data_IF_670266747108
#
_entry.id   IF_670266747108
#
_cell.length_a   1.000
_cell.length_b   1.000
_cell.length_c   1.000
_cell.angle_alpha   90.00
_cell.angle_beta   90.00
_cell.angle_gamma   90.00
#
_symmetry.space_group_name_H-M   'P 1'
#
loop_
_entity.id
_entity.type
_entity.pdbx_description
1 polymer ?
#
# COMPACT_ATOMS: atom_id res chain seq x y z
N UNK A 1 20.57 6.92 10.29
CA UNK A 1 19.94 6.15 9.29
C UNK A 1 20.11 6.63 8.07
N UNK A 2 21.37 5.87 6.77
CA UNK A 2 21.83 6.31 5.04
C UNK A 2 20.03 5.99 4.46
N UNK A 3 20.49 6.77 3.52
CA UNK A 3 19.51 6.23 2.75
C UNK A 3 19.20 5.11 2.45
N UNK A 4 20.07 4.09 1.99
CA UNK A 4 20.36 3.22 1.52
C UNK A 4 19.87 2.09 2.62
N UNK A 5 20.14 2.27 3.57
CA UNK A 5 19.48 1.49 4.89
C UNK A 5 18.29 1.53 4.91
N UNK A 6 17.42 2.58 4.49
CA UNK A 6 16.26 3.05 4.65
C UNK A 6 15.24 2.25 3.44
N UNK A 7 15.81 2.20 2.56
CA UNK A 7 15.12 1.71 1.52
C UNK A 7 15.39 0.18 1.81
N UNK A 8 16.08 -0.37 2.19
CA UNK A 8 16.46 -1.97 2.62
C UNK A 8 15.79 -2.47 3.48
N UNK A 9 15.20 -1.40 4.26
CA UNK A 9 14.30 -1.65 5.32
C UNK A 9 12.84 -2.01 5.22
N UNK A 10 12.58 -0.42 4.35
CA UNK A 10 11.16 -0.61 3.38
C UNK A 10 10.69 -1.47 2.20
N UNK A 11 12.01 -2.09 1.54
CA UNK A 11 11.85 -3.00 1.05
C UNK A 11 11.21 -4.41 1.54
N UNK A 12 12.16 -4.70 2.54
CA UNK A 12 12.08 -5.88 3.37
C UNK A 12 10.70 -5.94 4.11
N UNK A 13 9.91 -4.76 4.71
CA UNK A 13 8.71 -4.51 4.98
C UNK A 13 7.74 -4.92 3.89
N UNK A 14 7.48 -4.12 3.16
CA UNK A 14 6.43 -4.61 2.11
C UNK A 14 6.61 -5.83 1.54
N UNK A 15 7.67 -6.15 0.76
CA UNK A 15 8.05 -7.92 0.41
C UNK A 15 7.42 -8.50 1.79
N UNK A 16 8.10 -8.50 2.40
CA UNK A 16 7.44 -9.46 3.67
C UNK A 16 6.03 -9.43 4.00
N UNK A 17 4.90 -8.32 3.69
CA UNK A 17 4.12 -8.32 3.44
C UNK A 17 2.94 -8.35 2.23
N UNK A 18 4.03 -8.66 0.99
CA UNK A 18 3.30 -9.40 0.38
C UNK A 18 3.31 -10.77 -0.34
N UNK A 19 4.71 -11.58 0.40
CA UNK A 19 5.06 -12.73 0.89
C UNK A 19 3.96 -13.67 1.94
N UNK A 20 3.67 -12.70 3.24
CA UNK A 20 2.57 -13.61 3.88
C UNK A 20 1.37 -13.24 3.06
N UNK A 21 0.87 -12.13 2.71
CA UNK A 21 -0.29 -12.05 1.83
C UNK A 21 -0.67 -13.39 1.35
N UNK A 22 0.94 -13.30 0.23
CA UNK A 22 0.41 -14.58 -1.29
C UNK A 22 -0.12 -15.92 -0.37
N UNK A 23 0.97 -15.62 0.67
CA UNK A 23 0.86 -17.18 1.96
C UNK A 23 -0.45 -17.69 2.20
N UNK A 24 -1.37 -16.22 2.63
CA UNK A 24 -2.46 -16.44 3.05
C UNK A 24 -3.80 -16.81 2.10
N UNK A 25 -3.25 -15.85 0.89
CA UNK A 25 -4.00 -16.51 -0.23
C UNK A 25 -4.38 -17.76 -0.90
N UNK A 26 -2.88 -18.39 -0.85
CA UNK A 26 -2.45 -19.96 -1.12
C UNK A 26 -3.35 -20.72 -0.62
N UNK A 27 -3.75 -20.75 0.54
CA UNK A 27 -4.71 -21.08 2.12
C UNK A 27 -6.33 -21.51 1.48
N UNK A 28 -7.03 -20.48 0.15
CA UNK A 28 -7.83 -20.39 -0.13
C UNK A 28 -8.00 -20.39 -1.82
N UNK A 29 -6.88 -19.86 -2.78
CA UNK A 29 -7.08 -20.50 -4.17
C UNK A 29 -5.21 -20.26 -4.40
N UNK A 30 -5.39 -21.06 -5.92
CA UNK A 30 -4.13 -21.36 -6.29
C UNK A 30 -3.37 -20.04 -6.72
N UNK A 31 -1.90 -19.55 -6.18
CA UNK A 31 -1.33 -18.67 -6.44
C UNK A 31 -1.09 -18.51 -8.39
N UNK A 32 -1.47 -17.61 -9.01
CA UNK A 32 -1.09 -17.10 -10.40
C UNK A 32 -0.45 -15.77 -10.72
N UNK A 33 0.44 -15.74 -11.87
CA UNK A 33 1.51 -15.07 -12.10
C UNK A 33 0.46 -13.61 -12.07
N UNK A 34 -1.18 -13.36 -12.43
CA UNK A 34 -1.42 -12.07 -11.76
C UNK A 34 -1.34 -11.78 -10.34
N UNK A 35 -1.93 -12.57 -9.60
CA UNK A 35 -1.82 -12.67 -8.17
C UNK A 35 -0.33 -12.02 -7.43
N UNK A 36 0.47 -13.15 -8.42
CA UNK A 36 1.90 -12.35 -7.65
C UNK A 36 2.18 -11.10 -8.18
N UNK A 37 1.72 -10.46 -9.42
CA UNK A 37 1.93 -9.13 -10.09
C UNK A 37 1.51 -8.13 -8.81
N UNK A 38 0.15 -8.20 -8.58
CA UNK A 38 -0.81 -7.34 -8.08
C UNK A 38 -0.57 -7.29 -6.66
N UNK A 39 0.36 -8.01 -6.05
CA UNK A 39 1.01 -8.02 -4.81
C UNK A 39 2.35 -7.50 -4.53
N UNK A 40 3.26 -7.63 -5.72
CA UNK A 40 4.24 -6.96 -5.83
C UNK A 40 4.17 -4.93 -6.69
N UNK A 41 3.05 -5.17 -7.00
CA UNK A 41 2.69 -3.77 -7.36
C UNK A 41 1.92 -3.09 -6.71
N UNK A 42 1.68 -3.59 -5.59
CA UNK A 42 1.23 -2.83 -4.03
C UNK A 42 2.27 -2.86 -3.30
N UNK A 43 2.57 -4.04 -3.35
CA UNK A 43 4.44 -3.65 -2.40
C UNK A 43 4.90 -2.29 -2.23
N UNK A 44 5.34 -2.53 -4.01
CA UNK A 44 5.53 -0.88 -4.64
C UNK A 44 5.13 0.10 -4.23
N UNK A 45 3.50 -0.06 -4.50
CA UNK A 45 2.92 1.35 -3.89
C UNK A 45 3.11 1.60 -2.86
N UNK A 46 2.82 0.72 -1.60
CA UNK A 46 3.24 0.91 -0.14
C UNK A 46 4.61 1.49 -0.01
N UNK A 47 5.70 0.97 -0.12
CA UNK A 47 7.12 1.72 0.04
C UNK A 47 6.88 3.13 -0.65
N UNK A 48 6.37 3.34 -1.91
CA UNK A 48 5.90 5.00 -2.46
C UNK A 48 5.69 5.94 -1.30
N UNK A 49 4.36 5.33 -1.10
CA UNK A 49 3.16 6.20 -0.49
C UNK A 49 4.05 6.06 1.50
N UNK A 50 4.40 5.13 1.82
CA UNK A 50 5.12 5.32 3.16
C UNK A 50 6.51 6.53 3.28
N UNK A 51 7.18 5.95 2.20
CA UNK A 51 8.34 6.94 1.79
C UNK A 51 7.52 8.96 1.67
N UNK A 52 7.01 8.91 0.78
CA UNK A 52 5.73 9.82 0.37
C UNK A 52 5.72 10.33 1.73
N UNK A 53 4.52 9.89 2.44
CA UNK A 53 4.12 10.87 3.88
C UNK A 53 5.52 10.68 5.06
N UNK A 54 6.58 10.42 5.04
CA UNK A 54 7.55 10.09 5.95
C UNK A 54 8.19 12.00 5.30
N UNK A 55 8.56 11.80 3.94
CA UNK A 55 9.01 13.35 3.33
C UNK A 55 8.15 14.29 3.89
N UNK A 56 6.71 13.74 3.34
CA UNK A 56 6.07 15.57 3.91
C UNK A 56 5.54 15.62 5.31
N UNK A 57 5.85 14.24 6.59
CA UNK A 57 5.63 14.41 7.53
C UNK A 57 7.27 15.43 8.13
N UNK A 58 8.29 15.19 7.42
CA UNK A 58 9.41 15.52 7.64
C UNK A 58 9.72 17.64 7.58
N UNK A 59 8.74 17.49 6.48
CA UNK A 59 9.08 18.35 5.54
C UNK A 59 8.41 19.38 5.92
N UNK A 60 7.32 18.92 6.66
CA UNK A 60 6.34 20.06 7.79
C UNK A 60 6.22 19.60 9.01
N UNK A 61 7.97 19.09 9.41
CA UNK A 61 8.06 19.23 11.12
C UNK A 61 6.65 18.66 12.05
N UNK A 62 5.91 17.47 11.58
CA UNK A 62 4.48 16.90 12.18
C UNK A 62 4.80 17.09 13.64
N UNK A 63 5.58 16.57 13.57
CA UNK A 63 6.27 15.98 15.47
C UNK A 63 6.51 17.25 16.28
N UNK A 64 6.59 18.91 15.44
CA UNK A 64 7.20 19.94 16.24
C UNK A 64 5.71 20.54 16.51
N UNK A 65 4.99 20.08 15.60
CA UNK A 65 3.44 21.46 15.91
C UNK A 65 2.59 20.65 17.01
N UNK A 66 1.26 21.01 16.98
CA UNK A 66 0.30 20.93 18.38
C UNK A 66 -0.33 19.46 18.01
N UNK A 67 -0.99 18.71 19.16
CA UNK A 67 -1.16 17.60 19.20
C UNK A 67 -2.06 17.32 18.25
N UNK A 68 -3.22 18.52 18.20
CA UNK A 68 -4.45 17.92 16.90
C UNK A 68 -4.15 18.21 15.71
N UNK A 69 -3.07 19.26 15.42
CA UNK A 69 -2.88 18.93 14.24
C UNK A 69 -1.96 17.90 13.76
N UNK A 70 -1.13 16.94 14.64
CA UNK A 70 -0.50 15.85 14.01
C UNK A 70 -1.67 14.96 14.23
N UNK A 71 -2.72 15.31 15.08
CA UNK A 71 -3.49 14.67 15.31
C UNK A 71 -4.66 14.32 13.79
N UNK A 72 -4.96 15.38 13.57
CA UNK A 72 -5.84 15.32 12.07
C UNK A 72 -4.97 15.29 10.76
N UNK A 73 -3.59 15.36 10.75
CA UNK A 73 -2.68 15.01 9.90
C UNK A 73 -2.96 13.25 9.60
N UNK A 74 -2.82 12.32 10.98
CA UNK A 74 -2.66 10.92 11.01
C UNK A 74 -3.98 10.61 10.90
N UNK A 75 -4.83 11.16 11.17
CA UNK A 75 -6.82 10.62 10.77
C UNK A 75 -6.66 10.84 9.18
N UNK A 76 -6.36 11.98 8.39
CA UNK A 76 -6.73 12.33 7.26
C UNK A 76 -5.76 11.78 5.87
N UNK A 77 -4.16 12.13 6.24
CA UNK A 77 -3.28 11.56 5.14
C UNK A 77 -2.92 10.15 4.44
N UNK A 78 -2.98 9.35 5.72
CA UNK A 78 -2.60 8.08 6.13
C UNK A 78 -3.85 7.05 4.91
N UNK A 79 -5.18 7.36 5.31
CA UNK A 79 -6.44 7.04 4.04
C UNK A 79 -6.55 8.02 3.57
N UNK A 80 -5.80 9.30 2.85
CA UNK A 80 -6.22 9.67 1.22
C UNK A 80 -4.68 8.82 0.72
N UNK A 81 -3.82 8.60 1.22
CA UNK A 81 -2.45 7.94 0.55
C UNK A 81 -2.92 6.39 -0.26
N UNK A 82 -3.68 6.11 1.40
CA UNK A 82 -4.25 4.45 0.94
C UNK A 82 -5.53 4.49 -0.01
N UNK A 83 -6.28 5.58 -0.43
CA UNK A 83 -7.09 5.65 -1.55
C UNK A 83 -6.05 5.68 -2.86
N UNK A 84 -5.37 6.60 -2.82
CA UNK A 84 -4.19 7.01 -3.87
C UNK A 84 -3.69 5.75 -4.27
N UNK A 85 -3.28 4.66 -3.33
CA UNK A 85 -2.41 3.52 -3.99
C UNK A 85 -3.39 2.61 -4.18
N UNK A 86 -4.75 2.46 -3.43
CA UNK A 86 -5.35 1.29 -4.44
C UNK A 86 -6.41 1.96 -5.87
N UNK A 87 -6.03 3.23 -5.93
CA UNK A 87 -6.78 4.07 -7.37
C UNK A 87 -5.58 3.36 -8.67
N UNK A 88 -4.16 4.13 -7.93
CA UNK A 88 -3.06 3.42 -8.78
C UNK A 88 -2.93 2.32 -8.95
N UNK A 89 -3.46 1.47 -8.02
CA UNK A 89 -3.46 -0.23 -8.25
C UNK A 89 -4.19 -0.90 -9.01
N UNK A 90 -5.47 0.40 -9.13
CA UNK A 90 -6.56 -0.66 -9.95
C UNK A 90 -6.07 -0.05 -11.41
N UNK A 91 -5.98 1.18 -11.38
CA UNK A 91 -4.92 1.62 -13.23
C UNK A 91 -4.08 0.72 -13.55
N UNK A 92 -2.96 0.04 -12.78
CA UNK A 92 -2.36 -1.02 -13.12
C UNK A 92 -2.60 -2.13 -13.85
N UNK A 93 -3.64 -2.31 -12.74
CA UNK A 93 -4.57 -3.66 -13.40
C UNK A 93 -5.38 -3.48 -14.57
N UNK A 94 -6.08 -2.46 -14.67
CA UNK A 94 -6.69 -2.29 -15.90
C UNK A 94 -5.97 -2.26 -16.87
N UNK A 95 -5.09 -1.37 -16.89
CA UNK A 95 -3.92 -1.59 -17.17
C UNK A 95 -3.65 -2.86 -18.12
N UNK A 96 -3.05 -3.81 -17.17
CA UNK A 96 -2.78 -4.92 -17.32
C UNK A 96 -3.56 -6.19 -17.97
N UNK A 97 -4.73 -5.78 -17.95
CA UNK A 97 -5.79 -6.43 -18.26
C UNK A 97 -5.97 -6.50 -19.88
N UNK A 98 -6.07 -4.91 -20.47
CA UNK A 98 -6.24 -4.16 -21.78
C UNK A 98 -5.43 -4.91 -22.57
N UNK A 99 -3.85 -4.86 -22.24
CA UNK A 99 -2.72 -5.81 -22.91
C UNK A 99 -2.64 -6.94 -22.91
N UNK A 100 -3.68 -7.64 -22.17
CA UNK A 100 -3.89 -9.03 -22.48
C UNK A 100 -2.27 -9.75 -20.77
N UNK A 101 -2.14 -9.05 -20.45
CA UNK A 101 -1.18 -9.39 -19.68
C UNK A 101 -1.59 -10.18 -18.46
N UNK A 102 -2.49 -9.63 -17.54
CA UNK A 102 -3.15 -10.23 -17.06
C UNK A 102 -4.42 -10.96 -16.93
N UNK A 103 -4.62 -11.54 -16.20
CA UNK A 103 -5.86 -12.90 -16.13
C UNK A 103 -6.43 -12.81 -15.02
N UNK A 104 -7.51 -12.49 -14.17
CA UNK A 104 -8.10 -12.60 -13.07
C UNK A 104 -9.58 -13.74 -13.53
N UNK A 105 -9.80 -14.56 -12.64
CA UNK A 105 -10.94 -15.70 -12.68
C UNK A 105 -12.32 -14.72 -13.05
N UNK A 106 -13.12 -15.28 -12.98
CA UNK A 106 -14.45 -14.39 -13.30
C UNK A 106 -14.94 -14.66 -11.93
N UNK A 107 -15.65 -13.64 -11.86
CA UNK A 107 -16.47 -13.59 -10.51
C UNK A 107 -15.45 -13.06 -9.27
N UNK A 108 -14.61 -12.71 -9.65
CA UNK A 108 -13.46 -11.82 -8.32
C UNK A 108 -14.36 -10.43 -8.23
N UNK A 109 -14.15 -10.08 -7.18
CA UNK A 109 -15.06 -8.62 -6.61
C UNK A 109 -14.24 -7.80 -7.16
N UNK A 110 -15.16 -6.85 -7.54
CA UNK A 110 -15.17 -6.00 -8.18
C UNK A 110 -16.02 -4.45 -8.12
N UNK A 111 -15.73 -3.25 -8.12
CA UNK A 111 -16.28 -2.02 -7.89
C UNK A 111 -16.30 -1.54 -6.53
N UNK A 112 -16.57 -0.13 -6.19
CA UNK A 112 -16.28 1.19 -5.06
C UNK A 112 -16.20 0.15 -3.71
N UNK A 113 -17.07 -0.74 -3.43
CA UNK A 113 -17.17 -1.67 -2.05
C UNK A 113 -16.08 -2.05 -1.46
N UNK A 114 -15.42 -3.04 -2.95
CA UNK A 114 -14.01 -3.94 -2.88
C UNK A 114 -12.92 -2.51 -2.75
N UNK A 115 -13.18 -1.52 -3.51
CA UNK A 115 -11.59 -0.71 -3.67
C UNK A 115 -11.93 0.51 -2.27
N UNK A 116 -12.60 0.43 -1.04
CA UNK A 116 -12.83 1.26 -0.06
C UNK A 116 -12.62 -0.19 1.04
N UNK A 117 -13.05 -1.05 0.62
CA UNK A 117 -12.43 -2.20 1.79
C UNK A 117 -10.98 -2.29 1.70
N UNK A 118 -10.73 -2.41 0.47
CA UNK A 118 -8.70 -2.50 0.21
C UNK A 118 -7.67 -1.11 1.30
N UNK A 119 -8.69 0.13 0.35
CA UNK A 119 -8.19 1.07 0.78
C UNK A 119 -7.97 1.59 2.67
N UNK A 120 -8.91 1.05 3.30
CA UNK A 120 -9.43 0.75 4.50
C UNK A 120 -7.60 -0.10 4.75
N UNK A 121 -7.72 -1.41 4.53
CA UNK A 121 -7.05 -2.05 4.84
C UNK A 121 -5.49 -1.20 4.63
N UNK A 122 -5.12 -0.79 3.44
CA UNK A 122 -4.14 -0.50 3.41
C UNK A 122 -3.96 0.96 4.16
N UNK A 123 -4.60 1.51 4.57
CA UNK A 123 -4.33 2.98 5.35
C UNK A 123 -4.39 2.45 6.66
N UNK A 124 -5.13 1.09 7.42
CA UNK A 124 -3.85 0.67 8.67
C UNK A 124 -2.88 0.12 8.80
N UNK A 125 -2.56 -0.29 7.75
CA UNK A 125 -0.81 -0.50 7.41
C UNK A 125 -0.05 0.38 7.10
N UNK A 126 -0.79 1.06 6.55
CA UNK A 126 0.15 2.96 6.41
C UNK A 126 0.45 3.23 8.16
N UNK A 127 -0.86 2.87 8.56
CA UNK A 127 -0.93 4.23 10.11
C UNK A 127 0.31 2.56 11.28
N UNK A 128 -0.12 1.68 11.14
CA UNK A 128 1.01 0.74 11.97
C UNK A 128 2.41 1.40 11.20
N UNK A 129 2.97 0.74 10.32
CA UNK A 129 3.81 1.07 9.52
C UNK A 129 4.80 2.89 9.99
N UNK A 130 3.95 3.94 9.71
CA UNK A 130 4.09 5.29 10.21
C UNK A 130 4.38 5.59 11.76
N UNK A 131 3.73 4.39 12.66
CA UNK A 131 3.61 4.61 13.96
C UNK A 131 5.19 4.24 14.40
N UNK A 132 6.18 3.30 13.54
CA UNK A 132 7.22 2.99 13.41
C UNK A 132 8.10 3.78 13.04
N UNK A 133 7.64 4.24 11.94
CA UNK A 133 8.55 5.09 10.93
C UNK A 133 8.75 6.37 10.99
N UNK A 134 7.64 6.85 11.64
CA UNK A 134 8.01 8.15 11.16
C UNK A 134 9.04 8.73 12.30
#
# INVERSE_FOLDING_TARGET
MTMRRRAALQAVVWSGYAIVSLGMIANFQALTGSLIFVMLALAVLLWAASEGLRALALRQAWLEGSSSALALRLALLPPLAAVAVQVALHGINTLGLLLGLLVFPAGTPQGLGVLLAYALNTAILLWLWMAVWL
#
